data_IF_978166903763
#
_entry.id   IF_978166903763
#
_cell.length_a   1.000
_cell.length_b   1.000
_cell.length_c   1.000
_cell.angle_alpha   90.00
_cell.angle_beta   90.00
_cell.angle_gamma   90.00
#
_symmetry.space_group_name_H-M   'P 1'
#
loop_
_entity.id
_entity.type
_entity.pdbx_description
1 polymer ?
#
# COMPACT_ATOMS: atom_id res chain seq x y z
N UNK A 1 -0.39 -2.08 44.44
CA UNK A 1 -1.34 -3.38 44.65
C UNK A 1 -2.28 -2.96 45.98
N UNK A 2 -3.47 -3.09 45.56
CA UNK A 2 -4.23 -4.02 44.78
C UNK A 2 -5.63 -2.68 44.56
N UNK A 3 -6.38 -3.45 43.33
CA UNK A 3 -7.20 -2.61 42.94
C UNK A 3 -8.67 -3.22 43.76
N UNK A 4 -9.42 -2.41 44.12
CA UNK A 4 -10.87 -2.95 44.05
C UNK A 4 -12.19 -1.84 43.11
N UNK A 5 -12.62 -1.97 42.21
CA UNK A 5 -13.94 -1.84 41.22
C UNK A 5 -14.69 -1.97 41.67
N UNK A 6 -15.64 -1.08 42.14
CA UNK A 6 -17.30 -1.51 42.66
C UNK A 6 -18.47 -0.73 41.94
N UNK A 7 -19.37 -0.95 41.29
CA UNK A 7 -20.15 -0.34 40.08
C UNK A 7 -21.46 0.13 40.81
N UNK A 8 -22.25 0.79 40.55
CA UNK A 8 -23.42 1.68 40.45
C UNK A 8 -24.39 1.30 42.08
N UNK A 9 -25.09 1.59 42.23
CA UNK A 9 -26.66 2.55 41.48
C UNK A 9 -27.25 3.26 42.14
N UNK A 10 -27.35 4.74 42.29
CA UNK A 10 -28.84 4.99 42.40
C UNK A 10 -29.55 5.78 44.29
N UNK A 11 -30.15 6.73 44.25
CA UNK A 11 -30.95 6.77 45.04
C UNK A 11 -30.45 7.88 46.07
N UNK A 12 -31.48 8.72 46.58
CA UNK A 12 -31.06 9.86 47.95
C UNK A 12 -32.10 9.56 49.07
N UNK A 13 -31.29 9.26 49.98
CA UNK A 13 -32.50 9.99 51.87
C UNK A 13 -31.34 10.08 52.59
N UNK A 14 -32.03 11.05 53.17
CA UNK A 14 -31.33 11.57 54.70
C UNK A 14 -31.14 10.76 55.65
N UNK A 15 -30.14 10.53 56.35
CA UNK A 15 -29.87 10.67 57.63
C UNK A 15 -29.45 11.75 58.74
N UNK A 16 -30.01 12.00 59.59
CA UNK A 16 -30.25 13.24 60.27
C UNK A 16 -29.86 12.37 62.01
N UNK A 17 -29.70 13.03 63.02
CA UNK A 17 -28.02 13.16 63.86
C UNK A 17 -28.33 11.94 65.21
N UNK A 18 -28.04 12.36 66.62
CA UNK A 18 -27.95 12.81 67.33
C UNK A 18 -26.77 13.38 68.02
N UNK A 19 -26.71 14.50 68.42
CA UNK A 19 -26.99 15.60 70.01
C UNK A 19 -25.80 15.32 70.67
N UNK A 20 -26.04 16.36 71.49
CA UNK A 20 -24.78 17.10 73.00
C UNK A 20 -24.43 17.38 72.89
N UNK A 21 -23.63 18.37 72.90
CA UNK A 21 -23.26 19.21 74.14
C UNK A 21 -23.69 20.74 74.44
N UNK A 22 -24.08 20.70 75.51
CA UNK A 22 -25.07 22.12 75.78
C UNK A 22 -23.97 23.31 76.70
N UNK A 23 -23.26 24.36 76.63
CA UNK A 23 -22.98 25.27 77.22
C UNK A 23 -23.86 26.66 77.29
N UNK A 24 -23.85 26.62 78.40
CA UNK A 24 -25.12 28.03 79.07
C UNK A 24 -24.47 29.24 79.42
N UNK A 25 -24.11 30.30 78.31
CA UNK A 25 -23.82 31.71 79.28
C UNK A 25 -25.26 32.86 78.93
N UNK A 26 -25.46 33.34 79.82
CA UNK A 26 -27.10 34.30 79.80
C UNK A 26 -26.13 35.61 80.16
N UNK A 27 -26.81 37.01 79.91
CA UNK A 27 -26.75 38.10 78.85
C UNK A 27 -26.36 39.36 79.84
N UNK A 28 -26.05 39.81 79.26
CA UNK A 28 -26.16 41.48 79.13
C UNK A 28 -26.10 42.45 78.08
N UNK A 29 -27.09 43.25 77.31
CA UNK A 29 -27.14 44.19 76.54
C UNK A 29 -26.10 44.68 75.47
N UNK A 30 -26.41 45.08 74.32
CA UNK A 30 -27.66 45.34 73.18
C UNK A 30 -27.13 45.83 72.41
N UNK A 31 -28.44 45.56 71.36
CA UNK A 31 -28.69 46.37 69.85
C UNK A 31 -28.15 46.09 68.68
N UNK A 32 -28.33 46.41 67.75
CA UNK A 32 -28.56 46.23 66.18
C UNK A 32 -28.26 44.97 65.53
N UNK A 33 -29.16 44.66 65.05
CA UNK A 33 -29.54 43.71 63.44
C UNK A 33 -27.63 43.73 62.61
N UNK A 34 -28.40 42.35 62.73
CA UNK A 34 -28.11 41.15 61.57
C UNK A 34 -28.30 42.08 60.30
N UNK A 35 -27.17 41.76 59.62
CA UNK A 35 -26.71 41.52 58.30
C UNK A 35 -25.20 42.16 57.74
N UNK A 36 -24.47 41.02 58.08
CA UNK A 36 -23.14 40.44 57.50
C UNK A 36 -23.66 40.17 56.15
N UNK A 37 -24.42 40.82 55.10
CA UNK A 37 -24.28 40.13 53.75
C UNK A 37 -22.76 40.47 53.38
N UNK A 38 -22.54 39.78 53.13
CA UNK A 38 -21.26 39.48 52.13
C UNK A 38 -22.13 40.32 50.57
N UNK A 39 -21.91 41.56 50.14
CA UNK A 39 -21.89 42.38 49.04
C UNK A 39 -20.70 42.71 48.65
N UNK A 40 -19.17 42.39 49.15
CA UNK A 40 -18.58 42.49 48.40
C UNK A 40 -17.59 41.18 47.52
N UNK A 41 -18.03 40.68 46.82
CA UNK A 41 -17.83 39.94 45.65
C UNK A 41 -18.41 39.36 44.73
N UNK A 42 -19.28 40.53 44.41
CA UNK A 42 -20.42 40.33 42.92
C UNK A 42 -20.04 41.57 41.65
N UNK A 43 -19.16 42.49 42.41
CA UNK A 43 -18.51 43.38 41.22
C UNK A 43 -16.66 43.26 40.62
N UNK A 44 -16.44 42.12 40.88
CA UNK A 44 -15.15 42.23 40.62
C UNK A 44 -15.20 41.32 39.48
N UNK A 45 -16.09 40.40 39.20
CA UNK A 45 -16.04 39.41 37.85
C UNK A 45 -16.74 39.88 36.24
N UNK A 46 -16.79 41.01 36.76
CA UNK A 46 -17.19 42.34 35.41
C UNK A 46 -15.75 43.01 34.93
N UNK A 47 -14.30 42.45 35.28
CA UNK A 47 -13.70 43.10 35.53
C UNK A 47 -12.56 41.90 34.39
N UNK A 48 -12.72 41.24 34.04
CA UNK A 48 -12.27 40.27 33.16
C UNK A 48 -12.71 40.41 32.30
N UNK A 49 -12.47 40.88 30.79
CA UNK A 49 -12.81 40.89 29.66
C UNK A 49 -11.72 40.26 29.12
N UNK A 50 -11.66 38.73 29.62
CA UNK A 50 -11.33 37.38 28.92
C UNK A 50 -12.48 36.85 27.92
N UNK A 51 -12.71 37.96 26.58
CA UNK A 51 -12.82 37.36 25.41
C UNK A 51 -12.18 36.00 24.68
N UNK A 52 -12.74 35.41 23.97
CA UNK A 52 -12.75 33.92 23.83
C UNK A 52 -11.77 33.33 23.92
N UNK A 53 -10.95 32.45 24.83
CA UNK A 53 -9.40 32.01 24.70
C UNK A 53 -10.09 30.57 23.86
N UNK A 54 -11.34 29.69 23.65
CA UNK A 54 -11.70 28.67 23.08
C UNK A 54 -12.00 29.02 22.14
N UNK A 55 -11.94 29.68 21.38
CA UNK A 55 -12.44 29.99 19.54
C UNK A 55 -10.54 29.84 19.11
N UNK A 56 -9.58 30.39 19.51
CA UNK A 56 -8.64 30.02 18.92
C UNK A 56 -8.01 28.94 19.44
N UNK A 57 -8.27 28.00 20.29
CA UNK A 57 -7.72 26.33 20.43
C UNK A 57 -8.83 25.62 19.87
N UNK A 58 -9.76 25.92 19.56
CA UNK A 58 -10.72 24.71 18.76
C UNK A 58 -10.68 25.50 17.21
N UNK A 59 -10.06 26.62 16.40
CA UNK A 59 -9.00 26.65 15.23
C UNK A 59 -7.94 25.81 15.04
N UNK A 60 -7.00 26.16 16.00
CA UNK A 60 -6.13 24.74 16.39
C UNK A 60 -6.24 23.66 16.19
N UNK A 61 -7.18 23.00 16.94
CA UNK A 61 -7.51 21.60 16.97
C UNK A 61 -7.79 21.48 15.73
N UNK A 62 -9.01 22.08 15.36
CA UNK A 62 -9.31 21.87 13.63
C UNK A 62 -8.38 21.49 12.65
N UNK A 63 -7.16 22.99 12.89
CA UNK A 63 -6.12 22.59 11.87
C UNK A 63 -5.24 21.42 11.96
N UNK A 64 -5.09 20.87 12.80
CA UNK A 64 -4.15 19.78 13.48
C UNK A 64 -5.24 18.72 12.72
N UNK A 65 -6.42 18.52 13.15
CA UNK A 65 -7.32 17.36 12.49
C UNK A 65 -7.59 17.74 10.98
N UNK A 66 -6.96 18.78 10.40
CA UNK A 66 -6.93 18.71 8.74
C UNK A 66 -5.36 18.35 8.42
N UNK A 67 -4.85 18.30 9.27
CA UNK A 67 -2.79 17.97 8.93
C UNK A 67 -3.10 16.74 9.34
N UNK A 68 -3.65 16.26 10.01
CA UNK A 68 -3.44 14.66 10.08
C UNK A 68 -4.16 14.06 8.99
N UNK A 69 -5.37 14.74 8.56
CA UNK A 69 -6.07 13.78 7.39
C UNK A 69 -4.76 13.52 6.29
N UNK A 70 -4.63 15.10 6.25
CA UNK A 70 -3.89 15.25 5.05
C UNK A 70 -2.52 14.64 4.86
N UNK A 71 -1.75 14.46 5.90
CA UNK A 71 -0.60 13.57 6.16
C UNK A 71 -1.35 12.03 5.96
N UNK A 72 -2.18 11.56 6.55
CA UNK A 72 -2.66 10.48 6.01
C UNK A 72 -2.85 9.73 4.77
N UNK A 73 -3.76 11.07 3.94
CA UNK A 73 -3.84 10.48 2.78
C UNK A 73 -2.57 10.75 1.73
N UNK A 74 -1.34 11.61 2.06
CA UNK A 74 -0.28 11.44 2.01
C UNK A 74 0.84 10.71 1.99
N UNK A 75 0.75 9.65 3.27
CA UNK A 75 1.31 8.67 3.65
C UNK A 75 0.63 7.34 3.11
N UNK A 76 -0.60 7.20 2.17
CA UNK A 76 -1.39 6.13 1.65
C UNK A 76 -1.05 6.50 0.17
N UNK A 77 -1.08 7.43 -0.54
CA UNK A 77 -0.34 7.48 -1.32
C UNK A 77 0.80 7.15 -1.62
N UNK A 78 1.51 7.57 -1.28
CA UNK A 78 3.14 6.78 -0.70
C UNK A 78 3.28 5.24 -0.70
N UNK A 79 2.71 4.47 0.20
CA UNK A 79 2.74 3.56 0.39
C UNK A 79 2.30 2.90 -1.77
N UNK A 80 1.37 3.69 -1.99
CA UNK A 80 0.75 3.02 -3.04
C UNK A 80 1.87 3.12 -3.95
N UNK A 81 2.48 4.71 -4.15
CA UNK A 81 3.87 4.68 -5.43
C UNK A 81 5.19 3.82 -4.52
N UNK A 82 4.88 3.46 -3.87
CA UNK A 82 6.21 2.48 -3.23
C UNK A 82 6.05 0.92 -3.34
N UNK A 83 4.93 0.80 -3.84
CA UNK A 83 4.19 -0.95 -4.20
C UNK A 83 4.28 -0.77 -5.51
N UNK A 84 4.05 0.10 -6.13
CA UNK A 84 3.93 -0.04 -7.68
C UNK A 84 5.73 0.09 -8.16
N UNK A 85 6.07 1.10 -7.81
CA UNK A 85 7.98 1.18 -7.89
C UNK A 85 8.60 -0.03 -7.65
N UNK A 86 8.13 -1.15 -6.48
CA UNK A 86 8.80 -1.96 -6.05
C UNK A 86 8.37 -3.55 -7.27
N UNK A 87 6.85 -3.32 -7.81
CA UNK A 87 6.67 -4.51 -8.77
C UNK A 87 7.51 -4.00 -9.67
N UNK A 88 7.56 -3.04 -10.44
CA UNK A 88 8.09 -2.43 -11.70
C UNK A 88 9.56 -2.60 -11.79
N UNK A 89 10.39 -2.46 -10.55
CA UNK A 89 11.58 -2.82 -10.34
C UNK A 89 11.64 -4.76 -10.68
N UNK A 90 10.70 -5.42 -10.07
CA UNK A 90 10.55 -6.61 -10.30
C UNK A 90 10.64 -7.31 -11.17
N UNK A 91 9.92 -6.51 -12.17
CA UNK A 91 9.39 -6.97 -13.56
C UNK A 91 10.75 -6.62 -14.44
N UNK A 92 11.44 -5.64 -14.18
CA UNK A 92 12.47 -5.06 -14.54
C UNK A 92 13.77 -6.21 -14.50
N UNK A 93 14.13 -6.97 -12.84
CA UNK A 93 14.49 -7.26 -12.95
C UNK A 93 14.51 -9.09 -13.69
N UNK A 94 13.17 -9.36 -13.94
CA UNK A 94 12.99 -10.74 -14.37
C UNK A 94 13.46 -10.28 -15.87
N UNK A 95 12.68 -9.45 -16.65
CA UNK A 95 13.37 -9.07 -17.76
C UNK A 95 15.03 -9.49 -18.10
N UNK A 96 15.50 -8.93 -17.56
CA UNK A 96 16.76 -8.46 -17.81
C UNK A 96 17.66 -9.82 -17.60
N UNK A 97 17.23 -10.54 -16.62
CA UNK A 97 17.34 -12.01 -16.29
C UNK A 97 16.56 -12.89 -17.58
N UNK A 98 15.83 -12.92 -18.17
CA UNK A 98 15.35 -13.61 -18.96
C UNK A 98 15.67 -13.27 -20.43
N UNK A 99 15.97 -11.96 -20.53
CA UNK A 99 17.23 -11.42 -21.87
C UNK A 99 18.41 -11.97 -21.94
N UNK A 100 19.34 -12.50 -20.64
CA UNK A 100 20.57 -13.04 -20.90
C UNK A 100 20.31 -14.60 -20.92
N UNK A 101 19.77 -15.32 -20.37
CA UNK A 101 19.19 -16.40 -21.09
C UNK A 101 18.82 -16.65 -22.19
N UNK A 102 18.24 -15.89 -22.69
CA UNK A 102 17.88 -15.97 -24.37
C UNK A 102 18.46 -15.10 -25.24
N UNK A 103 19.98 -14.30 -24.67
CA UNK A 103 21.24 -14.37 -25.35
C UNK A 103 21.72 -15.50 -24.94
N UNK A 104 22.17 -16.08 -24.12
CA UNK A 104 22.98 -17.64 -24.31
C UNK A 104 22.38 -18.53 -25.21
N UNK A 105 21.07 -18.99 -24.82
CA UNK A 105 20.45 -19.54 -25.78
C UNK A 105 20.63 -19.41 -27.48
N UNK A 106 20.29 -17.82 -27.77
CA UNK A 106 20.68 -18.08 -29.66
C UNK A 106 22.03 -18.09 -29.83
N UNK A 107 22.93 -17.50 -28.77
CA UNK A 107 24.41 -18.42 -28.78
C UNK A 107 24.81 -19.48 -28.84
N UNK A 108 24.28 -20.21 -28.28
CA UNK A 108 24.26 -21.59 -28.43
C UNK A 108 23.42 -21.94 -29.79
N UNK A 109 22.10 -21.96 -30.09
CA UNK A 109 21.37 -22.14 -31.37
C UNK A 109 22.17 -21.86 -32.50
N UNK A 110 23.21 -20.60 -32.38
CA UNK A 110 24.11 -20.61 -33.53
C UNK A 110 25.14 -21.19 -33.89
N UNK A 111 25.59 -22.06 -33.07
CA UNK A 111 26.34 -23.23 -33.27
C UNK A 111 26.06 -24.36 -34.26
N UNK A 112 24.79 -24.86 -33.88
CA UNK A 112 23.88 -26.28 -34.37
C UNK A 112 24.34 -25.82 -35.62
N UNK A 113 24.67 -26.97 -36.73
CA UNK A 113 24.97 -27.78 -37.74
C UNK A 113 23.84 -28.29 -38.47
N UNK A 114 23.12 -29.26 -37.80
CA UNK A 114 22.26 -29.68 -38.63
C UNK A 114 20.52 -29.66 -37.84
N UNK A 115 19.92 -29.73 -38.69
CA UNK A 115 18.46 -29.60 -38.46
C UNK A 115 18.04 -30.21 -37.46
N UNK A 116 18.60 -31.48 -37.03
CA UNK A 116 18.27 -31.86 -35.99
C UNK A 116 18.77 -32.10 -34.90
N UNK A 117 19.82 -31.55 -34.46
CA UNK A 117 20.52 -31.01 -33.08
C UNK A 117 18.99 -30.01 -32.48
N UNK A 118 19.09 -30.21 -31.20
CA UNK A 118 18.87 -30.19 -30.26
C UNK A 118 18.89 -27.95 -30.06
N UNK A 119 17.70 -27.74 -30.12
CA UNK A 119 17.32 -26.60 -29.64
C UNK A 119 17.67 -26.41 -28.58
N UNK A 120 18.37 -25.03 -27.58
CA UNK A 120 18.25 -24.55 -26.52
C UNK A 120 16.80 -23.91 -26.57
N UNK A 121 15.90 -24.37 -25.61
CA UNK A 121 14.63 -22.81 -25.47
C UNK A 121 14.88 -21.86 -25.29
N UNK A 122 13.88 -20.83 -25.92
CA UNK A 122 14.26 -19.57 -24.99
C UNK A 122 12.93 -19.92 -23.83
N UNK A 123 12.72 -18.54 -23.21
CA UNK A 123 12.25 -18.46 -22.23
C UNK A 123 11.14 -16.87 -22.30
N UNK A 124 10.30 -16.45 -21.98
CA UNK A 124 9.39 -15.51 -22.32
C UNK A 124 9.87 -14.35 -21.73
N UNK A 125 10.18 -13.19 -22.28
CA UNK A 125 10.35 -11.86 -22.22
C UNK A 125 10.14 -11.12 -21.05
N UNK A 126 9.06 -11.49 -20.56
CA UNK A 126 8.18 -10.94 -19.86
C UNK A 126 7.94 -11.44 -18.33
N UNK A 127 7.88 -12.47 -18.58
CA UNK A 127 7.69 -13.65 -17.11
C UNK A 127 9.00 -14.37 -16.69
N UNK A 128 9.99 -14.81 -17.73
CA UNK A 128 10.87 -15.44 -17.88
C UNK A 128 10.35 -17.03 -17.43
N UNK A 129 9.58 -17.71 -17.45
CA UNK A 129 9.09 -18.90 -17.78
C UNK A 129 8.85 -19.48 -19.21
N UNK A 130 9.32 -20.88 -18.64
CA UNK A 130 9.68 -21.31 -20.09
C UNK A 130 8.25 -21.49 -20.88
N UNK A 131 8.71 -21.53 -22.20
CA UNK A 131 7.18 -21.45 -23.60
C UNK A 131 7.08 -22.58 -23.67
N UNK A 132 5.68 -23.16 -23.25
CA UNK A 132 4.95 -24.57 -23.80
C UNK A 132 5.38 -24.42 -25.55
N UNK A 133 5.57 -25.63 -26.31
CA UNK A 133 5.22 -25.85 -27.48
C UNK A 133 6.63 -25.28 -28.21
N UNK A 134 8.10 -25.02 -27.34
CA UNK A 134 9.51 -24.44 -27.58
C UNK A 134 9.69 -25.75 -28.79
N UNK A 135 9.59 -25.20 -30.30
CA UNK A 135 10.38 -26.50 -31.08
C UNK A 135 11.56 -27.33 -30.54
N UNK A 136 11.89 -28.69 -30.16
CA UNK A 136 13.36 -29.28 -29.85
C UNK A 136 14.09 -29.53 -30.60
N UNK A 137 13.92 -29.18 -32.19
CA UNK A 137 15.15 -28.99 -33.15
C UNK A 137 14.64 -28.18 -34.28
N UNK A 138 15.34 -27.69 -35.31
CA UNK A 138 15.34 -27.07 -35.91
C UNK A 138 14.80 -27.73 -37.64
N UNK A 139 14.41 -28.91 -37.63
CA UNK A 139 13.62 -29.21 -38.63
C UNK A 139 11.86 -29.67 -37.82
N UNK A 140 11.32 -29.39 -36.58
CA UNK A 140 10.59 -28.98 -36.13
C UNK A 140 9.32 -28.15 -36.42
N UNK A 141 10.73 -27.06 -36.70
CA UNK A 141 10.01 -25.46 -36.89
C UNK A 141 9.13 -24.95 -38.25
N UNK A 142 10.14 -26.31 -38.70
CA UNK A 142 9.08 -26.65 -40.14
C UNK A 142 8.11 -27.03 -40.75
N UNK A 143 8.08 -28.31 -39.30
CA UNK A 143 6.63 -29.01 -39.67
C UNK A 143 5.44 -28.31 -38.23
N UNK A 144 5.84 -27.28 -37.94
CA UNK A 144 4.92 -26.27 -36.87
C UNK A 144 3.49 -26.09 -37.49
N UNK A 145 2.37 -26.05 -37.69
CA UNK A 145 0.96 -25.34 -37.94
C UNK A 145 1.21 -23.89 -37.52
N UNK A 146 0.31 -23.05 -38.38
CA UNK A 146 0.11 -21.56 -38.36
C UNK A 146 0.10 -21.15 -36.53
N UNK A 147 -0.64 -21.61 -36.37
CA UNK A 147 -1.58 -21.42 -35.33
C UNK A 147 -0.38 -21.53 -33.88
N UNK A 148 0.25 -22.61 -34.02
CA UNK A 148 1.31 -22.98 -33.31
C UNK A 148 2.43 -22.03 -33.74
N UNK A 149 2.91 -21.59 -34.29
CA UNK A 149 3.94 -20.35 -35.19
C UNK A 149 3.68 -19.18 -33.95
N UNK A 150 2.20 -18.71 -34.50
CA UNK A 150 1.68 -17.81 -33.66
C UNK A 150 1.61 -17.39 -32.03
N UNK A 151 1.21 -18.29 -31.57
CA UNK A 151 1.57 -18.58 -30.74
C UNK A 151 2.57 -18.85 -29.71
N UNK A 152 4.11 -18.67 -30.40
CA UNK A 152 5.10 -19.26 -30.17
C UNK A 152 5.65 -17.98 -30.13
N UNK A 153 5.29 -17.24 -31.51
CA UNK A 153 5.66 -15.50 -31.49
C UNK A 153 5.27 -14.33 -30.87
N UNK A 154 4.08 -14.74 -30.13
CA UNK A 154 3.50 -14.41 -29.54
C UNK A 154 3.91 -13.90 -27.87
N UNK A 155 4.13 -15.41 -27.13
CA UNK A 155 4.97 -15.87 -26.23
C UNK A 155 6.39 -14.91 -26.28
N UNK A 156 7.37 -14.88 -27.59
CA UNK A 156 8.42 -14.27 -27.40
C UNK A 156 8.38 -12.80 -28.15
N UNK A 157 7.14 -12.12 -27.75
CA UNK A 157 6.85 -10.96 -28.12
C UNK A 157 6.90 -10.05 -29.37
N UNK A 158 6.93 -11.05 -30.04
CA UNK A 158 7.06 -10.87 -31.49
C UNK A 158 5.76 -11.02 -32.12
N UNK A 159 5.85 -9.80 -32.83
CA UNK A 159 4.14 -9.22 -33.36
C UNK A 159 4.21 -10.58 -34.82
N UNK A 160 3.21 -11.75 -34.91
CA UNK A 160 2.36 -12.68 -36.01
C UNK A 160 2.21 -11.04 -36.89
N UNK A 161 3.47 -10.77 -37.60
CA UNK A 161 3.32 -9.92 -38.86
C UNK A 161 4.00 -10.39 -40.18
N UNK A 162 2.09 -11.35 -41.31
CA UNK A 162 2.90 -11.74 -42.17
C UNK A 162 1.85 -12.50 -42.01
N UNK A 163 0.73 -12.89 -43.76
CA UNK A 163 -0.02 -14.11 -43.67
C UNK A 163 0.89 -15.48 -44.22
N UNK A 164 2.18 -15.05 -44.52
CA UNK A 164 2.78 -16.23 -45.06
C UNK A 164 3.62 -16.55 -43.89
N UNK A 165 3.63 -18.21 -44.10
CA UNK A 165 4.18 -19.04 -42.92
C UNK A 165 5.41 -19.16 -43.16
N UNK A 166 6.02 -18.82 -44.63
CA UNK A 166 7.77 -18.83 -45.02
C UNK A 166 8.52 -17.65 -44.32
N UNK A 167 7.78 -16.91 -44.38
CA UNK A 167 8.57 -15.05 -43.23
C UNK A 167 8.33 -15.65 -41.71
N UNK A 168 7.42 -16.12 -41.12
CA UNK A 168 6.97 -16.42 -39.80
C UNK A 168 7.92 -17.31 -39.59
N UNK A 169 8.05 -18.47 -40.27
CA UNK A 169 9.72 -19.09 -40.18
C UNK A 169 11.14 -18.55 -39.92
N UNK A 170 10.69 -17.83 -41.32
CA UNK A 170 12.05 -16.95 -41.24
C UNK A 170 12.39 -16.02 -40.24
N UNK A 171 11.37 -15.77 -39.47
CA UNK A 171 11.45 -14.77 -38.22
C UNK A 171 11.93 -15.13 -37.21
N UNK A 172 11.39 -16.70 -36.84
CA UNK A 172 11.81 -16.93 -35.42
C UNK A 172 12.95 -17.69 -35.73
N UNK A 173 13.69 -18.32 -36.98
CA UNK A 173 14.90 -18.76 -36.93
C UNK A 173 15.64 -18.07 -37.06
N UNK A 174 15.62 -16.86 -37.22
CA UNK A 174 16.49 -15.24 -37.00
C UNK A 174 17.18 -15.00 -35.95
N UNK A 175 15.54 -14.87 -35.16
CA UNK A 175 15.09 -14.55 -33.45
C UNK A 175 16.02 -15.85 -32.55
N UNK A 176 15.82 -17.05 -32.62
CA UNK A 176 16.47 -17.67 -32.04
C UNK A 176 17.70 -18.31 -32.11
N UNK A 177 18.64 -17.17 -33.44
CA UNK A 177 19.54 -17.65 -33.39
C UNK A 177 20.11 -18.39 -34.38
N UNK A 178 19.51 -19.24 -35.06
CA UNK A 178 19.42 -20.68 -35.88
C UNK A 178 20.42 -19.55 -37.68
N UNK A 179 21.57 -20.13 -37.68
CA UNK A 179 21.77 -19.49 -39.29
C UNK A 179 20.97 -19.94 -40.06
N UNK A 180 20.75 -18.99 -41.21
CA UNK A 180 19.89 -18.92 -42.45
C UNK A 180 19.97 -20.24 -42.99
N UNK A 181 19.53 -21.39 -43.23
CA UNK A 181 19.94 -22.69 -43.63
C UNK A 181 20.21 -21.71 -44.87
N UNK A 182 21.49 -22.11 -45.63
CA UNK A 182 22.06 -21.95 -47.17
C UNK A 182 20.66 -22.74 -48.08
N UNK A 183 19.35 -22.10 -48.19
CA UNK A 183 18.94 -22.74 -49.13
C UNK A 183 19.35 -23.20 -50.54
N UNK A 184 20.30 -24.42 -50.41
CA UNK A 184 20.57 -25.23 -51.34
C UNK A 184 19.63 -26.09 -52.47
N UNK A 185 18.98 -24.58 -52.52
CA UNK A 185 18.11 -25.88 -53.91
C UNK A 185 17.39 -25.02 -54.74
#
# INVERSE_FOLDING_TARGET
MAKFQGNCTEGPMACSPPSHFAFTFYPHDQDITSRHRCTFAATDMDRLPHRPAVSKDEAILAQIGQMRQEIRERFAAMEHELAATRQHVENLATRITASDFNNIARVQNTHLRTANDPLTPLVSPSTGAAIPGFPATSADIDEMSGDEMDALLQQLGLQPAGSDMAEKIKRLRTFIGLRAERLLH
#
